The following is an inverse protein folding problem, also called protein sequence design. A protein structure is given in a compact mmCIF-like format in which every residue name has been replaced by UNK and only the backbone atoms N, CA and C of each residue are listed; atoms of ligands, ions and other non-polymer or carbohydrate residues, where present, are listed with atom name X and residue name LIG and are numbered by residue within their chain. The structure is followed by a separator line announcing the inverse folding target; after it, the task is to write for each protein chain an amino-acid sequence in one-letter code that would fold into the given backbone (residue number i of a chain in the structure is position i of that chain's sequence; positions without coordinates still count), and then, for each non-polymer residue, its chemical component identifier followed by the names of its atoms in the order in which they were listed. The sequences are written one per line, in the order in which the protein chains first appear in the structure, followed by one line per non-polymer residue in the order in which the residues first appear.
data_IF_287600884641
#
_entry.id   IF_287600884641
#
_cell.length_a   1.000
_cell.length_b   1.000
_cell.length_c   1.000
_cell.angle_alpha   90.00
_cell.angle_beta   90.00
_cell.angle_gamma   90.00
#
_symmetry.space_group_name_H-M   'P 1'
#
loop_
_entity.id
_entity.type
_entity.pdbx_description
1 polymer ?
#
# COMPACT_ATOMS: atom_id res chain seq x y z
N UNK A 1 2.33 -16.76 22.20
CA UNK A 1 3.12 -15.65 23.18
C UNK A 1 2.83 -14.82 22.03
N UNK A 2 2.21 -13.77 22.49
CA UNK A 2 1.62 -12.49 22.02
C UNK A 2 2.94 -11.73 22.46
N UNK A 3 3.71 -11.37 21.03
CA UNK A 3 4.82 -10.58 21.01
C UNK A 3 4.33 -8.82 21.13
N UNK A 4 5.04 -8.05 22.11
CA UNK A 4 5.14 -7.00 22.51
C UNK A 4 4.84 -5.90 21.15
N UNK A 5 3.99 -5.11 20.90
CA UNK A 5 3.88 -4.18 19.54
C UNK A 5 5.29 -2.82 19.86
N UNK A 6 5.88 -2.79 18.56
CA UNK A 6 6.80 -2.01 18.71
C UNK A 6 6.38 -0.56 18.11
N UNK A 7 6.31 0.08 18.90
CA UNK A 7 6.00 1.80 18.36
C UNK A 7 4.67 2.08 17.99
N UNK A 8 3.68 1.43 19.03
CA UNK A 8 2.43 1.87 18.98
C UNK A 8 2.18 2.05 20.46
N UNK A 9 2.95 2.15 21.52
CA UNK A 9 2.40 2.40 22.66
C UNK A 9 1.83 3.75 23.01
N UNK A 10 1.62 4.89 22.00
CA UNK A 10 0.43 5.93 22.27
C UNK A 10 -0.76 6.07 21.62
N UNK A 11 -0.85 4.76 20.57
CA UNK A 11 -2.19 4.53 20.06
C UNK A 11 -2.32 3.25 21.09
N UNK A 12 -1.81 2.50 21.95
CA UNK A 12 -2.46 1.97 23.12
C UNK A 12 -3.00 2.69 24.24
N UNK A 13 -2.53 4.00 24.25
CA UNK A 13 -2.88 4.43 25.96
C UNK A 13 -3.89 5.09 25.10
N UNK A 14 -3.96 6.08 24.04
CA UNK A 14 -5.36 6.56 23.36
C UNK A 14 -6.45 6.17 23.31
N UNK A 15 -6.65 4.39 22.68
CA UNK A 15 -7.11 3.72 22.33
C UNK A 15 -7.98 3.28 23.77
N UNK A 16 -6.84 2.59 24.78
CA UNK A 16 -7.43 2.51 26.39
C UNK A 16 -8.19 3.58 26.80
N UNK A 17 -8.18 5.03 26.69
CA UNK A 17 -8.21 6.31 26.83
C UNK A 17 -9.63 6.21 26.38
N UNK A 18 -9.86 6.40 24.61
CA UNK A 18 -11.27 6.11 24.85
C UNK A 18 -12.41 5.51 25.30
N UNK A 19 -11.91 4.01 25.25
CA UNK A 19 -12.75 2.95 26.05
C UNK A 19 -12.78 3.22 27.18
N UNK A 20 -12.09 3.63 28.10
CA UNK A 20 -12.37 4.34 29.27
C UNK A 20 -13.78 5.49 29.69
N UNK A 21 -13.42 6.51 28.70
CA UNK A 21 -13.88 7.20 28.27
C UNK A 21 -15.34 6.77 27.88
N UNK A 22 -15.94 5.70 27.67
CA UNK A 22 -16.91 5.28 27.08
C UNK A 22 -17.53 5.91 25.54
N UNK A 23 -16.83 6.06 25.18
CA UNK A 23 -16.70 5.61 23.26
C UNK A 23 -17.28 4.90 23.36
N UNK A 24 -18.66 5.03 22.44
CA UNK A 24 -19.44 3.92 21.94
C UNK A 24 -19.02 3.31 20.62
N UNK A 25 -18.26 4.30 19.81
CA UNK A 25 -17.55 3.54 18.38
C UNK A 25 -16.36 3.87 18.07
N UNK A 26 -15.42 2.77 18.01
CA UNK A 26 -13.72 3.48 17.57
C UNK A 26 -13.35 2.53 16.37
N UNK A 27 -13.10 3.56 15.37
CA UNK A 27 -13.00 2.79 13.99
C UNK A 27 -10.87 2.95 14.22
N UNK A 28 -10.20 1.53 13.96
CA UNK A 28 -9.30 1.64 13.66
C UNK A 28 -8.66 1.50 12.47
N UNK A 29 -8.10 2.35 11.78
CA UNK A 29 -8.56 2.47 9.78
C UNK A 29 -6.60 1.92 9.34
N UNK A 30 -6.12 2.34 8.12
CA UNK A 30 -5.17 2.36 7.90
C UNK A 30 -4.63 0.81 6.86
N UNK A 31 -3.20 1.07 6.38
CA UNK A 31 -3.36 0.19 5.36
C UNK A 31 -3.26 -1.46 5.79
N UNK A 32 -3.53 -2.80 4.71
CA UNK A 32 -3.57 -3.46 4.48
C UNK A 32 -1.84 -4.04 5.73
N UNK A 33 -1.82 -5.08 6.53
CA UNK A 33 -0.40 -5.35 7.28
C UNK A 33 -0.14 -4.42 7.97
N UNK A 34 -0.63 -3.37 8.50
CA UNK A 34 -0.52 -1.92 9.29
C UNK A 34 0.01 -2.35 10.43
N UNK A 35 -1.01 -3.37 11.10
CA UNK A 35 -1.11 -4.18 12.85
C UNK A 35 -2.96 -3.83 13.64
N UNK A 36 -3.73 -3.45 12.29
CA UNK A 36 -4.86 -2.96 12.94
C UNK A 36 -5.58 -3.91 13.66
N UNK A 37 -5.67 -5.31 13.43
CA UNK A 37 -5.92 -6.46 14.29
C UNK A 37 -5.26 -6.88 15.40
N UNK A 38 -3.92 -6.61 15.12
CA UNK A 38 -2.82 -6.81 16.97
C UNK A 38 -3.05 -5.71 17.29
N UNK A 39 -3.21 -4.48 17.00
CA UNK A 39 -3.34 -3.42 17.89
C UNK A 39 -4.63 -3.10 18.82
N UNK A 40 -5.76 -3.85 18.14
CA UNK A 40 -7.24 -4.43 19.14
C UNK A 40 -6.88 -5.36 19.73
N UNK A 41 -6.76 -6.06 19.67
CA UNK A 41 -5.80 -7.56 19.74
C UNK A 41 -5.51 -7.10 21.44
N UNK A 42 -4.10 -6.64 21.52
CA UNK A 42 -3.49 -6.04 22.24
C UNK A 42 -4.16 -4.68 23.51
N UNK A 43 -4.87 -3.64 22.67
CA UNK A 43 -5.82 -3.10 23.82
C UNK A 43 -6.81 -3.30 24.50
N UNK A 44 -7.30 -4.52 24.11
CA UNK A 44 -8.74 -5.21 24.80
C UNK A 44 -7.99 -6.73 25.88
N UNK A 45 -6.70 -7.08 25.14
CA UNK A 45 -6.30 -8.09 26.06
C UNK A 45 -6.44 -8.60 27.64
N UNK A 46 -6.38 -7.22 28.40
CA UNK A 46 -6.58 -7.73 29.42
C UNK A 46 -8.09 -6.84 30.02
N UNK A 47 -8.86 -6.76 29.06
CA UNK A 47 -10.41 -6.39 29.60
C UNK A 47 -11.00 -7.65 29.35
N UNK A 48 -12.18 -7.96 30.75
CA UNK A 48 -12.81 -9.06 30.91
C UNK A 48 -14.28 -8.92 29.94
N UNK A 49 -14.80 -9.97 29.27
CA UNK A 49 -16.18 -10.01 28.82
C UNK A 49 -16.39 -9.23 27.51
N UNK A 50 -14.86 -9.48 26.66
CA UNK A 50 -14.63 -8.89 25.25
C UNK A 50 -15.62 -9.79 24.53
N UNK A 51 -16.42 -9.55 23.73
CA UNK A 51 -16.93 -10.32 22.77
C UNK A 51 -16.27 -10.13 21.26
N UNK A 52 -15.22 -11.17 20.17
CA UNK A 52 -14.64 -10.90 19.00
C UNK A 52 -15.46 -11.78 18.04
N UNK A 53 -15.50 -11.16 16.99
CA UNK A 53 -16.24 -11.45 15.55
C UNK A 53 -14.92 -10.87 14.81
N UNK A 54 -14.78 -12.06 14.19
CA UNK A 54 -14.11 -12.09 12.59
C UNK A 54 -14.98 -11.97 11.19
N UNK A 55 -15.29 -10.46 11.03
CA UNK A 55 -16.43 -10.23 9.76
C UNK A 55 -15.87 -10.57 8.38
N UNK A 56 -14.83 -10.82 8.32
CA UNK A 56 -14.08 -11.51 7.04
C UNK A 56 -14.57 -13.10 6.65
N UNK A 57 -15.67 -13.24 7.60
CA UNK A 57 -16.30 -14.75 7.50
C UNK A 57 -17.65 -14.54 6.91
N UNK A 58 -18.39 -13.48 6.97
CA UNK A 58 -19.31 -12.57 6.53
C UNK A 58 -19.67 -12.48 5.25
N UNK A 59 -20.44 -12.79 4.37
CA UNK A 59 -20.45 -12.12 3.18
C UNK A 59 -21.78 -11.09 2.77
N UNK A 60 -22.61 -10.65 4.09
CA UNK A 60 -23.66 -9.38 4.45
C UNK A 60 -24.39 -9.97 5.71
N UNK A 61 -24.91 -8.95 5.88
CA UNK A 61 -25.67 -8.03 7.05
C UNK A 61 -26.50 -10.15 8.09
N UNK A 62 -26.75 -10.72 7.28
CA UNK A 62 -27.58 -11.76 8.02
C UNK A 62 -26.56 -13.03 8.00
N UNK A 63 -25.26 -13.23 7.44
CA UNK A 63 -24.25 -14.09 7.77
C UNK A 63 -23.50 -13.16 9.08
N UNK A 64 -23.30 -11.96 9.44
CA UNK A 64 -22.92 -11.29 10.39
C UNK A 64 -23.55 -11.57 11.64
N UNK A 65 -24.70 -11.50 11.89
CA UNK A 65 -25.85 -11.81 12.57
C UNK A 65 -25.45 -13.18 13.01
N UNK A 66 -25.90 -14.01 12.32
CA UNK A 66 -25.20 -15.72 12.38
C UNK A 66 -24.05 -15.78 12.94
N UNK A 67 -22.84 -15.41 12.58
CA UNK A 67 -21.79 -15.27 13.17
C UNK A 67 -21.52 -14.78 14.74
N UNK A 68 -22.17 -13.53 14.97
CA UNK A 68 -22.17 -12.95 16.51
C UNK A 68 -23.01 -13.72 16.99
N UNK A 69 -24.16 -14.46 16.80
CA UNK A 69 -24.53 -15.30 17.51
C UNK A 69 -24.66 -16.25 17.78
N UNK A 70 -24.01 -17.33 17.08
CA UNK A 70 -22.77 -18.09 17.56
C UNK A 70 -21.54 -17.92 18.02
N UNK A 71 -21.09 -16.77 18.05
CA UNK A 71 -19.79 -16.36 19.38
C UNK A 71 -20.73 -16.16 21.00
N UNK A 72 -21.84 -15.50 20.34
CA UNK A 72 -23.23 -15.68 22.18
C UNK A 72 -23.18 -16.79 22.15
N UNK A 73 -22.95 -17.81 21.60
CA UNK A 73 -23.77 -19.50 21.63
C UNK A 73 -25.37 -19.07 21.69
N UNK A 74 -25.59 -18.41 20.81
CA UNK A 74 -27.69 -18.29 20.44
C UNK A 74 -27.41 -18.96 19.01
N UNK A 75 -27.31 -20.28 18.53
CA UNK A 75 -27.33 -21.05 17.47
C UNK A 75 -28.33 -20.31 16.79
N UNK A 76 -28.92 -20.49 16.12
CA UNK A 76 -30.29 -20.03 15.22
C UNK A 76 -31.50 -19.02 15.83
N UNK A 77 -30.20 -18.20 16.53
CA UNK A 77 -31.53 -17.01 17.22
C UNK A 77 -31.94 -15.82 16.67
N UNK A 78 -33.09 -15.36 16.80
CA UNK A 78 -33.83 -13.94 15.76
C UNK A 78 -33.21 -13.14 16.30
N UNK A 79 -32.90 -11.98 15.41
CA UNK A 79 -32.57 -10.42 15.84
C UNK A 79 -32.90 -9.98 17.26
N UNK A 80 -34.06 -10.53 17.66
CA UNK A 80 -34.63 -10.00 18.95
C UNK A 80 -33.58 -10.35 20.21
N UNK A 81 -33.45 -11.90 20.37
CA UNK A 81 -32.12 -12.74 21.08
C UNK A 81 -31.11 -11.95 20.69
N UNK A 82 -30.70 -12.05 19.84
CA UNK A 82 -29.31 -11.54 19.85
C UNK A 82 -29.07 -9.82 20.43
N UNK A 83 -30.24 -8.84 19.91
CA UNK A 83 -30.25 -7.73 20.54
C UNK A 83 -30.57 -7.75 22.41
N UNK A 84 -30.82 -8.49 22.84
CA UNK A 84 -30.76 -8.82 23.73
C UNK A 84 -29.44 -9.40 24.94
N UNK A 85 -29.24 -10.33 24.14
CA UNK A 85 -27.70 -10.48 24.31
C UNK A 85 -26.55 -9.75 24.39
N UNK A 86 -26.49 -9.01 23.42
CA UNK A 86 -25.55 -7.84 23.35
C UNK A 86 -25.67 -6.69 24.30
N UNK A 87 -27.18 -7.03 25.00
CA UNK A 87 -27.20 -5.88 26.41
C UNK A 87 -26.11 -6.40 27.59
N UNK A 88 -25.88 -7.16 27.44
CA UNK A 88 -24.69 -7.78 28.26
C UNK A 88 -23.54 -7.51 28.27
N UNK A 89 -23.17 -7.32 26.93
CA UNK A 89 -21.91 -7.55 26.22
C UNK A 89 -21.34 -5.87 26.50
N UNK A 90 -20.19 -5.36 26.91
CA UNK A 90 -20.10 -3.99 27.19
C UNK A 90 -18.65 -3.97 26.15
N UNK A 91 -18.45 -4.72 25.42
CA UNK A 91 -17.33 -4.33 24.53
C UNK A 91 -17.31 -5.37 23.03
N UNK A 92 -17.46 -5.30 22.07
CA UNK A 92 -17.98 -5.92 20.75
C UNK A 92 -16.13 -5.66 20.15
N UNK A 93 -15.70 -6.59 19.51
CA UNK A 93 -14.53 -6.34 18.75
C UNK A 93 -14.85 -6.79 17.82
N UNK A 94 -14.95 -6.35 16.49
CA UNK A 94 -15.01 -6.42 14.72
C UNK A 94 -14.27 -6.62 14.24
N UNK A 95 -13.47 -7.12 13.88
CA UNK A 95 -12.14 -7.48 12.91
C UNK A 95 -12.37 -7.30 11.63
N UNK A 96 -11.67 -7.27 10.83
CA UNK A 96 -11.64 -7.34 9.12
C UNK A 96 -13.05 -6.74 8.77
N UNK A 97 -13.82 -5.53 9.01
CA UNK A 97 -14.99 -4.90 8.78
C UNK A 97 -15.15 -4.67 7.60
N UNK A 98 -14.00 -4.84 6.57
CA UNK A 98 -14.04 -3.83 4.87
C UNK A 98 -15.29 -4.46 4.42
N UNK A 99 -15.28 -5.71 3.96
CA UNK A 99 -16.56 -5.72 3.45
C UNK A 99 -18.05 -5.52 3.66
N UNK A 100 -18.28 -4.90 4.94
CA UNK A 100 -19.20 -4.88 5.01
C UNK A 100 -19.41 -3.55 6.07
N UNK A 101 -18.56 -2.63 5.41
CA UNK A 101 -18.72 -1.01 5.58
C UNK A 101 -19.72 -0.20 4.96
N UNK A 102 -20.45 -0.80 4.05
CA UNK A 102 -21.73 -0.40 3.59
C UNK A 102 -23.20 -0.92 4.46
N UNK A 103 -22.80 -1.80 5.24
CA UNK A 103 -23.85 -2.42 5.69
C UNK A 103 -23.82 -2.26 7.65
N UNK A 104 -22.55 -2.40 8.25
CA UNK A 104 -22.65 -1.69 9.51
C UNK A 104 -23.65 -0.54 9.83
N UNK A 105 -23.46 0.13 9.40
CA UNK A 105 -23.87 1.24 10.13
C UNK A 105 -25.57 1.55 10.55
N UNK A 106 -26.12 0.85 9.89
CA UNK A 106 -27.69 0.64 9.74
C UNK A 106 -27.65 -0.47 11.10
N UNK A 107 -26.75 -1.66 11.31
CA UNK A 107 -26.66 -2.44 12.14
C UNK A 107 -26.14 -2.17 13.53
N UNK A 108 -24.57 -1.35 13.68
CA UNK A 108 -24.66 -0.64 14.59
C UNK A 108 -25.49 0.49 15.94
N UNK A 109 -26.57 0.98 14.67
CA UNK A 109 -27.38 2.10 14.77
C UNK A 109 -28.82 1.37 15.64
N UNK A 110 -29.04 0.18 15.44
CA UNK A 110 -30.04 -0.48 15.94
C UNK A 110 -29.23 -1.31 17.21
N UNK A 111 -28.22 -2.20 17.07
CA UNK A 111 -27.94 -2.31 18.27
C UNK A 111 -27.47 -1.75 19.56
N UNK A 112 -26.89 -0.18 18.87
CA UNK A 112 -26.98 0.75 19.83
C UNK A 112 -28.10 1.39 20.43
N UNK A 113 -29.35 0.95 20.10
CA UNK A 113 -30.86 1.39 20.83
C UNK A 113 -30.84 0.39 21.48
N UNK A 114 -30.93 -0.92 21.18
CA UNK A 114 -30.81 -2.31 22.10
C UNK A 114 -30.46 -2.26 22.88
N UNK A 115 -28.75 -1.97 23.13
CA UNK A 115 -27.76 -2.10 23.95
C UNK A 115 -26.63 -0.45 24.45
N UNK A 116 -27.67 0.32 25.20
CA UNK A 116 -26.84 1.68 25.45
C UNK A 116 -25.71 1.53 26.08
N UNK A 117 -25.38 0.54 26.51
CA UNK A 117 -23.59 0.47 27.14
C UNK A 117 -23.07 -0.16 26.47
N UNK A 118 -23.22 -0.50 25.40
CA UNK A 118 -22.55 -1.51 24.10
C UNK A 118 -21.68 -0.93 23.36
N UNK A 119 -20.06 -1.02 23.97
CA UNK A 119 -19.22 -0.09 23.50
C UNK A 119 -18.38 -0.99 22.13
N UNK A 120 -18.64 -0.75 20.75
CA UNK A 120 -17.91 -1.26 19.67
C UNK A 120 -16.30 -0.80 18.78
N UNK A 121 -15.50 -1.64 18.44
CA UNK A 121 -14.09 -1.11 18.14
C UNK A 121 -13.90 -2.20 17.11
N UNK A 122 -13.91 -1.71 16.21
CA UNK A 122 -13.56 -2.30 14.29
C UNK A 122 -12.26 -2.07 14.38
N UNK A 123 -11.82 -2.68 13.46
CA UNK A 123 -10.95 -2.50 12.63
C UNK A 123 -11.33 -2.78 11.54
N UNK A 124 -10.84 -1.59 10.31
CA UNK A 124 -11.32 -2.03 9.03
C UNK A 124 -10.06 -0.64 8.18
N UNK A 125 -10.28 -0.76 6.96
CA UNK A 125 -9.48 -0.07 6.27
C UNK A 125 -10.35 1.19 5.81
N UNK A 126 -11.70 1.39 6.40
CA UNK A 126 -12.57 3.02 6.26
C UNK A 126 -13.17 3.00 7.28
N UNK A 127 -13.80 4.15 7.53
CA UNK A 127 -14.12 4.32 8.77
C UNK A 127 -15.83 4.32 8.02
N UNK A 128 -16.65 3.83 8.97
CA UNK A 128 -18.33 3.58 8.88
C UNK A 128 -19.08 5.08 8.41
N UNK A 129 -18.33 6.17 8.88
CA UNK A 129 -19.18 7.42 8.79
C UNK A 129 -19.86 7.76 9.22
N UNK A 130 -20.49 7.06 10.83
CA UNK A 130 -20.96 7.15 11.72
C UNK A 130 -20.92 8.51 12.80
N UNK A 131 -21.76 9.35 13.13
CA UNK A 131 -21.53 10.57 13.94
C UNK A 131 -21.06 10.61 15.21
N UNK A 132 -21.16 9.03 15.86
CA UNK A 132 -20.66 9.32 17.58
C UNK A 132 -19.11 8.15 16.84
N UNK A 133 -18.66 7.67 15.83
CA UNK A 133 -17.39 7.09 15.17
C UNK A 133 -16.25 7.93 15.47
N UNK A 134 -15.41 7.57 16.48
CA UNK A 134 -13.59 8.12 16.57
C UNK A 134 -12.89 6.95 15.96
N UNK A 135 -12.21 7.97 15.50
CA UNK A 135 -11.12 7.35 14.05
C UNK A 135 -10.07 6.95 14.68
N UNK A 136 -9.18 5.65 14.64
CA UNK A 136 -7.74 5.81 14.95
C UNK A 136 -6.87 5.43 13.63
N UNK A 137 -6.48 6.44 12.64
CA UNK A 137 -5.87 5.98 11.75
C UNK A 137 -4.48 5.69 12.28
N UNK A 138 -3.82 4.44 11.27
CA UNK A 138 -2.46 3.54 11.94
C UNK A 138 -1.88 3.82 10.56
N UNK A 139 -0.76 5.10 10.85
CA UNK A 139 0.45 4.96 9.92
C UNK A 139 1.61 3.37 9.72
N UNK A 140 2.29 3.59 9.13
CA UNK A 140 3.05 2.12 8.87
C UNK A 140 4.43 3.14 10.15
N UNK A 141 5.18 1.71 10.13
CA UNK A 141 5.88 2.32 11.89
C UNK A 141 7.11 3.32 11.11
N UNK A 142 7.59 3.71 12.06
CA UNK A 142 8.63 4.67 11.50
C UNK A 142 9.85 4.07 11.45
N UNK A 143 10.36 4.46 10.27
CA UNK A 143 11.88 3.39 10.06
C UNK A 143 12.67 2.95 11.39
N UNK A 144 12.93 4.17 12.38
CA UNK A 144 13.32 3.57 13.60
C UNK A 144 12.68 2.26 14.56
N UNK A 145 11.24 2.56 14.48
CA UNK A 145 10.03 1.08 15.14
C UNK A 145 10.15 0.14 14.06
N UNK A 146 10.36 0.64 13.05
CA UNK A 146 10.45 -0.76 11.85
C UNK A 146 11.75 -1.41 11.83
N UNK A 147 12.81 -1.02 12.04
CA UNK A 147 14.38 -1.82 12.01
C UNK A 147 14.66 -2.03 13.90
N UNK A 148 13.69 -1.82 14.65
CA UNK A 148 13.27 -2.76 15.87
C UNK A 148 12.97 -3.53 15.93
N UNK A 149 11.90 -3.42 15.38
CA UNK A 149 10.94 -4.62 15.24
C UNK A 149 11.76 -5.83 14.35
N UNK A 150 12.17 -5.30 13.22
CA UNK A 150 13.04 -6.31 12.04
C UNK A 150 14.25 -7.03 13.07
N UNK A 151 14.88 -5.97 13.85
CA UNK A 151 16.13 -6.58 14.58
C UNK A 151 15.28 -7.84 15.91
N UNK A 152 14.42 -7.74 16.16
CA UNK A 152 14.07 -8.18 17.71
C UNK A 152 13.25 -9.29 16.21
N UNK A 153 12.75 -9.64 15.50
CA UNK A 153 12.42 -10.79 14.66
C UNK A 153 13.52 -11.85 14.23
N UNK A 154 14.93 -10.69 13.42
CA UNK A 154 15.70 -11.41 13.37
C UNK A 154 16.82 -12.55 14.12
N UNK A 155 16.77 -11.60 15.70
CA UNK A 155 17.10 -12.63 16.78
C UNK A 155 16.45 -13.88 17.12
N UNK A 156 15.03 -14.09 16.97
CA UNK A 156 14.97 -15.43 16.68
C UNK A 156 15.07 -16.64 15.90
N UNK A 157 16.46 -16.02 15.12
CA UNK A 157 17.52 -17.02 13.36
C UNK A 157 18.09 -16.93 13.80
N UNK A 158 19.07 -15.69 14.53
CA UNK A 158 20.81 -15.97 14.63
C UNK A 158 20.73 -14.11 15.65
N UNK A 159 21.46 -15.27 17.01
CA UNK A 159 21.28 -14.20 17.69
C UNK A 159 22.15 -13.16 18.08
N UNK A 160 23.31 -12.91 17.16
CA UNK A 160 23.85 -11.69 16.99
C UNK A 160 23.39 -11.11 16.35
N UNK A 161 23.37 -9.34 16.47
CA UNK A 161 22.60 -7.89 16.08
C UNK A 161 22.96 -8.41 14.40
N UNK A 162 22.03 -8.09 13.71
CA UNK A 162 21.88 -7.96 12.19
C UNK A 162 22.81 -6.50 11.94
N UNK A 163 23.67 -6.27 10.86
CA UNK A 163 24.12 -5.21 10.40
C UNK A 163 23.33 -3.97 10.09
N UNK A 164 23.18 -2.87 11.29
CA UNK A 164 22.32 -1.78 10.92
C UNK A 164 21.89 -1.41 9.13
N UNK A 165 23.34 -1.25 8.25
CA UNK A 165 23.10 -0.81 6.82
C UNK A 165 21.99 -1.85 6.10
N UNK A 166 22.00 -3.66 6.54
CA UNK A 166 20.89 -4.29 5.93
C UNK A 166 19.45 -4.38 6.20
N UNK A 167 19.29 -4.13 7.83
CA UNK A 167 18.21 -3.63 8.19
C UNK A 167 17.56 -2.52 7.67
N UNK A 168 18.15 -1.44 7.63
CA UNK A 168 18.12 0.05 6.89
C UNK A 168 17.22 -0.56 5.64
N UNK A 169 17.72 -1.37 5.17
CA UNK A 169 17.15 -1.52 3.06
C UNK A 169 16.49 -2.88 3.51
N UNK A 170 16.30 -3.37 4.52
CA UNK A 170 14.46 -4.18 4.24
C UNK A 170 13.57 -3.13 4.78
N UNK A 171 13.84 -2.20 5.89
CA UNK A 171 12.85 -1.35 6.03
C UNK A 171 12.23 -0.45 5.18
N UNK A 172 13.27 0.07 4.44
CA UNK A 172 12.69 1.04 3.45
C UNK A 172 12.50 0.06 2.09
N UNK A 173 12.85 -1.11 1.74
CA UNK A 173 12.26 -1.86 1.06
C UNK A 173 10.52 -2.46 1.11
N UNK A 174 10.27 -2.44 2.46
CA UNK A 174 8.99 -3.13 2.57
C UNK A 174 8.33 -1.85 3.54
N UNK A 175 8.83 -0.67 3.12
CA UNK A 175 7.88 0.63 3.77
C UNK A 175 7.81 0.67 5.42
N UNK A 176 8.22 0.25 5.98
CA UNK A 176 7.72 0.01 7.39
C UNK A 176 6.29 -0.75 7.71
N UNK A 177 6.14 -1.75 6.58
CA UNK A 177 4.71 -2.50 7.03
C UNK A 177 4.56 -3.68 8.34
N UNK A 178 4.55 -4.15 9.18
CA UNK A 178 4.97 -4.81 10.57
C UNK A 178 4.40 -6.38 9.68
N UNK A 179 3.59 -6.72 8.90
CA UNK A 179 3.28 -8.06 8.05
C UNK A 179 4.37 -8.52 7.40
N UNK A 180 4.96 -7.56 6.39
CA UNK A 180 5.94 -7.47 5.77
C UNK A 180 7.33 -7.87 6.65
N UNK A 181 7.60 -7.01 7.44
CA UNK A 181 8.88 -7.67 8.25
C UNK A 181 8.94 -8.55 9.10
N UNK A 182 7.23 -8.91 9.36
CA UNK A 182 6.94 -10.58 10.27
C UNK A 182 7.29 -11.33 9.32
N UNK A 183 7.12 -11.19 7.79
CA UNK A 183 7.24 -12.57 6.61
C UNK A 183 8.37 -12.63 6.25
N UNK A 184 9.31 -11.36 5.93
CA UNK A 184 10.73 -11.10 5.46
C UNK A 184 11.64 -12.28 6.56
N UNK A 185 11.44 -11.85 8.05
CA UNK A 185 11.98 -12.42 8.99
C UNK A 185 12.18 -13.77 9.06
N UNK A 186 10.67 -14.35 8.53
CA UNK A 186 10.77 -15.69 8.47
C UNK A 186 11.85 -16.28 7.39
N UNK A 187 12.15 -15.86 6.34
CA UNK A 187 13.22 -16.21 5.28
C UNK A 187 14.89 -16.16 6.15
N UNK A 188 14.83 -15.45 7.16
CA UNK A 188 16.42 -15.58 8.05
C UNK A 188 16.50 -17.10 8.59
N UNK A 189 15.25 -18.01 8.64
CA UNK A 189 15.72 -19.79 8.61
C UNK A 189 16.77 -20.29 7.42
N UNK A 190 16.89 -19.74 5.79
CA UNK A 190 17.39 -20.14 5.15
C UNK A 190 18.52 -19.64 4.22
N UNK A 191 18.35 -17.82 4.55
CA UNK A 191 18.69 -16.89 4.23
C UNK A 191 19.76 -15.92 4.97
N UNK A 192 20.65 -15.23 4.83
CA UNK A 192 20.77 -13.60 6.30
C UNK A 192 20.23 -12.44 5.64
N UNK A 193 20.74 -11.51 6.77
CA UNK A 193 19.83 -10.57 6.34
C UNK A 193 20.43 -9.62 5.00
N UNK A 194 21.58 -10.05 4.81
CA UNK A 194 22.53 -9.54 3.88
C UNK A 194 21.73 -10.02 1.82
N UNK A 195 21.46 -11.12 2.27
CA UNK A 195 21.24 -11.79 1.26
C UNK A 195 19.72 -11.97 1.13
N UNK A 196 18.90 -11.20 2.32
CA UNK A 196 17.46 -11.32 2.46
C UNK A 196 17.00 -9.76 1.39
N UNK A 197 18.37 -8.39 1.77
CA UNK A 197 17.87 -7.03 1.37
C UNK A 197 18.21 -6.93 -0.14
N UNK A 198 19.16 -8.30 -0.43
CA UNK A 198 19.57 -7.93 -2.12
C UNK A 198 18.39 -8.59 -2.92
N UNK A 199 17.74 -9.55 -2.66
CA UNK A 199 16.41 -9.87 -2.94
C UNK A 199 14.93 -9.27 -2.69
N UNK A 200 15.22 -8.19 -2.42
CA UNK A 200 14.00 -7.24 -1.99
C UNK A 200 13.54 -6.30 -3.00
N UNK A 201 14.53 -6.35 -4.16
CA UNK A 201 14.01 -6.17 -5.52
C UNK A 201 12.72 -6.63 -5.97
N UNK A 202 12.39 -7.42 -5.63
CA UNK A 202 11.01 -7.77 -5.88
C UNK A 202 10.41 -8.72 -4.91
N UNK A 203 9.76 -8.18 -4.36
CA UNK A 203 9.74 -8.25 -2.75
C UNK A 203 8.97 -9.33 -2.67
N UNK A 204 7.72 -9.84 -3.42
CA UNK A 204 6.43 -10.23 -3.13
C UNK A 204 6.36 -11.66 -3.23
N UNK A 205 7.31 -12.36 -4.20
CA UNK A 205 7.73 -13.35 -4.03
C UNK A 205 8.12 -13.93 -2.95
N UNK A 206 8.99 -13.64 -2.42
CA UNK A 206 9.83 -13.78 -1.18
C UNK A 206 8.93 -13.55 -0.09
N UNK A 207 8.04 -12.69 -0.22
CA UNK A 207 7.24 -12.97 0.98
C UNK A 207 5.49 -13.77 0.75
N UNK A 208 5.60 -14.41 -0.33
CA UNK A 208 4.68 -15.78 -0.34
C UNK A 208 5.35 -16.79 0.18
N UNK A 209 4.57 -17.65 1.44
CA UNK A 209 5.16 -18.23 1.93
C UNK A 209 4.32 -20.20 1.20
N UNK A 210 5.07 -21.52 1.46
CA UNK A 210 4.77 -22.44 1.15
C UNK A 210 3.76 -22.93 2.66
N UNK A 211 2.40 -23.20 2.40
CA UNK A 211 1.85 -23.85 3.13
C UNK A 211 0.81 -22.96 4.09
N UNK A 212 0.30 -21.96 3.40
CA UNK A 212 -0.50 -20.47 4.13
C UNK A 212 -2.06 -20.83 3.62
N UNK A 213 -2.67 -22.18 3.29
CA UNK A 213 -4.11 -22.18 2.73
C UNK A 213 -4.90 -22.58 3.90
N UNK A 214 -4.27 -22.11 4.82
CA UNK A 214 -5.29 -22.27 6.15
C UNK A 214 -5.03 -21.06 7.70
N UNK A 215 -4.29 -20.19 7.41
CA UNK A 215 -4.37 -19.14 8.59
C UNK A 215 -5.05 -17.74 8.08
N UNK A 216 -5.93 -17.42 9.15
CA UNK A 216 -6.88 -16.15 9.44
C UNK A 216 -6.12 -14.97 8.78
N UNK A 217 -4.65 -14.97 8.76
CA UNK A 217 -4.22 -13.83 8.07
C UNK A 217 -2.60 -13.98 7.33
N UNK A 218 -3.01 -15.60 6.27
CA UNK A 218 -1.95 -15.90 5.77
C UNK A 218 -1.02 -15.49 4.90
N UNK A 219 -0.88 -14.47 4.43
CA UNK A 219 -0.15 -13.97 3.46
C UNK A 219 -0.01 -12.89 3.30
N UNK A 220 1.54 -11.50 3.17
CA UNK A 220 0.71 -10.23 2.48
C UNK A 220 0.38 -10.47 1.29
N UNK A 221 0.23 -11.11 0.84
CA UNK A 221 -0.60 -11.73 -1.00
C UNK A 221 -1.98 -11.78 -0.79
N UNK A 222 -2.55 -12.51 0.58
CA UNK A 222 -3.85 -12.27 0.72
C UNK A 222 -4.25 -11.40 1.28
N UNK A 223 -3.70 -10.71 1.85
CA UNK A 223 -3.86 -8.74 2.37
C UNK A 223 -4.12 -8.06 1.34
N UNK A 224 -3.26 -8.57 0.69
CA UNK A 224 -3.18 -7.60 -0.72
C UNK A 224 -4.50 -7.87 -2.08
N UNK A 225 -4.58 -8.74 -2.23
CA UNK A 225 -5.45 -9.21 -3.22
C UNK A 225 -6.92 -9.27 -2.31
N UNK A 226 -7.13 -9.70 -0.95
CA UNK A 226 -8.67 -8.79 -0.19
C UNK A 226 -8.77 -7.15 -0.81
N UNK A 227 -7.73 -6.45 -0.69
CA UNK A 227 -7.75 -5.11 -1.06
C UNK A 227 -7.76 -4.77 -2.23
N UNK A 228 -7.37 -5.32 -3.13
CA UNK A 228 -7.54 -5.15 -4.32
C UNK A 228 -9.27 -5.38 -5.37
N UNK A 229 -10.13 -6.73 -4.12
CA UNK A 229 -11.10 -6.83 -4.63
C UNK A 229 -11.80 -5.73 -4.30
N UNK A 230 -11.90 -4.96 -3.49
CA UNK A 230 -12.83 -4.18 -2.51
C UNK A 230 -12.55 -2.97 -3.02
N UNK A 231 -11.42 -2.46 -4.47
CA UNK A 231 -11.57 -1.44 -5.39
C UNK A 231 -12.79 -1.53 -6.37
N UNK A 232 -13.58 -0.37 -6.83
CA UNK A 232 -13.74 -0.43 -7.96
C UNK A 232 -12.95 -0.39 -9.32
N UNK A 233 -13.92 -1.03 -10.34
CA UNK A 233 -12.98 -1.09 -11.63
C UNK A 233 -12.13 -0.05 -11.79
N UNK A 234 -12.42 1.50 -11.69
CA UNK A 234 -11.90 2.63 -12.28
C UNK A 234 -10.53 3.21 -11.40
N UNK A 235 -10.82 2.58 -9.65
CA UNK A 235 -10.01 2.47 -8.90
C UNK A 235 -8.23 1.54 -8.91
N UNK A 236 -9.10 0.57 -9.34
CA UNK A 236 -8.30 -1.03 -9.75
C UNK A 236 -7.38 -0.36 -11.03
N UNK A 237 -7.79 0.26 -12.00
CA UNK A 237 -6.59 1.02 -13.09
C UNK A 237 -5.69 2.24 -12.70
N UNK A 238 -6.63 2.81 -11.97
CA UNK A 238 -6.08 3.73 -10.86
C UNK A 238 -4.83 3.12 -10.64
N UNK A 239 -5.16 2.00 -9.58
CA UNK A 239 -3.96 1.64 -8.60
C UNK A 239 -2.81 1.26 -9.69
N UNK A 240 -3.41 0.41 -10.23
CA UNK A 240 -2.41 -0.28 -11.40
C UNK A 240 -1.13 0.23 -11.79
N UNK A 241 -2.20 1.72 -12.36
CA UNK A 241 -1.31 2.91 -12.95
C UNK A 241 -0.26 3.34 -12.08
N UNK A 242 -0.38 3.76 -11.14
CA UNK A 242 0.56 4.08 -10.12
C UNK A 242 1.84 3.13 -9.79
N UNK A 243 2.16 2.15 -10.59
CA UNK A 243 2.97 1.39 -10.37
C UNK A 243 4.33 2.56 -11.42
N UNK A 244 3.96 3.32 -12.56
CA UNK A 244 4.70 3.94 -13.20
C UNK A 244 5.41 5.27 -12.72
N UNK A 245 4.56 5.98 -11.69
CA UNK A 245 5.39 6.94 -11.14
C UNK A 245 6.46 6.26 -10.08
N UNK A 246 7.81 6.60 -10.43
CA UNK A 246 9.04 5.72 -9.09
C UNK A 246 8.80 6.72 -8.35
N UNK A 247 8.41 7.78 -8.02
CA UNK A 247 8.49 8.73 -7.00
C UNK A 247 6.84 9.11 -6.20
N UNK A 248 6.83 10.17 -5.39
CA UNK A 248 5.51 11.02 -5.21
C UNK A 248 4.84 11.12 -6.45
N UNK A 249 3.47 11.83 -6.51
CA UNK A 249 2.73 12.10 -7.85
C UNK A 249 1.62 13.59 -6.97
N UNK A 250 1.64 14.08 -7.85
CA UNK A 250 0.36 15.45 -7.68
C UNK A 250 -0.92 14.74 -7.92
N UNK A 251 -1.96 15.34 -8.03
CA UNK A 251 -3.47 15.00 -8.96
C UNK A 251 -2.81 15.83 -10.13
N UNK A 252 -2.26 16.99 -10.58
CA UNK A 252 -2.50 16.87 -11.94
C UNK A 252 -1.52 15.78 -12.75
N UNK A 253 -0.62 15.11 -12.17
CA UNK A 253 0.38 13.89 -12.41
C UNK A 253 -1.00 12.52 -12.91
N UNK A 254 -1.72 12.43 -11.96
CA UNK A 254 -2.65 11.63 -11.85
C UNK A 254 -4.00 11.56 -13.24
N UNK A 255 -4.14 13.41 -13.33
CA UNK A 255 -4.88 13.60 -14.52
C UNK A 255 -4.29 13.55 -15.71
N UNK A 256 -3.19 13.76 -15.80
CA UNK A 256 -1.96 13.32 -17.30
C UNK A 256 -2.48 12.05 -17.59
N UNK A 257 -2.55 10.96 -16.72
CA UNK A 257 -2.55 9.80 -16.55
C UNK A 257 -4.02 9.03 -17.08
N UNK A 258 -5.09 9.78 -16.00
CA UNK A 258 -6.09 8.58 -15.75
C UNK A 258 -7.47 9.17 -16.95
N UNK A 259 -7.11 10.56 -17.55
CA UNK A 259 -8.21 11.83 -17.36
C UNK A 259 -8.83 11.97 -16.13
N UNK A 260 -10.43 12.41 -16.51
CA UNK A 260 -11.77 12.63 -16.05
C UNK A 260 -11.61 11.64 -14.53
N UNK A 261 -11.13 10.71 -14.58
CA UNK A 261 -11.57 9.99 -13.33
C UNK A 261 -10.30 9.68 -12.41
N UNK A 262 -9.31 10.75 -12.63
CA UNK A 262 -8.41 10.68 -11.56
C UNK A 262 -8.47 11.58 -10.21
N UNK A 263 -9.63 12.44 -9.62
CA UNK A 263 -10.06 12.98 -8.39
C UNK A 263 -10.93 11.62 -7.80
N UNK A 264 -11.74 10.96 -8.14
CA UNK A 264 -12.60 9.98 -7.78
C UNK A 264 -11.41 9.04 -7.36
N UNK A 265 -10.51 8.09 -7.96
CA UNK A 265 -9.71 7.57 -8.17
C UNK A 265 -9.03 7.87 -6.86
N UNK A 266 -8.40 9.37 -7.00
CA UNK A 266 -7.54 9.68 -5.97
C UNK A 266 -8.24 9.29 -4.51
N UNK A 267 -9.34 9.75 -4.17
CA UNK A 267 -10.32 10.06 -3.41
C UNK A 267 -10.40 8.50 -2.26
N UNK A 268 -10.76 7.16 -3.76
CA UNK A 268 -11.08 6.34 -3.54
C UNK A 268 -9.98 5.63 -2.59
N UNK A 269 -8.38 5.73 -3.40
CA UNK A 269 -7.46 5.20 -3.11
C UNK A 269 -6.73 5.46 -1.74
N UNK A 270 -7.15 6.91 -1.58
CA UNK A 270 -6.81 7.45 -0.15
C UNK A 270 -7.50 7.23 1.03
N UNK A 271 -9.05 7.08 0.61
CA UNK A 271 -9.98 6.43 1.79
C UNK A 271 -9.44 4.78 1.85
N UNK A 272 -8.94 3.72 0.73
CA UNK A 272 -8.81 2.54 1.24
C UNK A 272 -7.27 2.29 1.81
N UNK A 273 -6.55 3.74 2.09
CA UNK A 273 -5.35 3.35 2.78
C UNK A 273 -4.30 2.93 1.89
N UNK A 274 -3.97 3.26 0.38
CA UNK A 274 -3.16 2.80 -0.33
C UNK A 274 -1.95 3.88 -0.40
N UNK A 275 -2.46 5.35 -0.35
CA UNK A 275 -2.16 6.51 -0.43
C UNK A 275 -1.70 7.04 0.42
N UNK A 276 -0.32 7.55 0.92
CA UNK A 276 -0.04 8.27 1.82
C UNK A 276 0.58 9.63 1.11
N UNK A 277 -0.04 10.89 2.28
CA UNK A 277 0.64 12.44 1.62
C UNK A 277 2.31 12.13 2.00
N UNK A 278 2.67 12.94 0.86
CA UNK A 278 4.25 12.60 0.83
C UNK A 278 4.67 14.61 1.05
N UNK A 279 5.17 14.78 2.11
CA UNK A 279 5.79 15.96 2.57
C UNK A 279 6.94 16.58 0.50
N UNK A 280 6.81 17.96 0.86
CA UNK A 280 7.53 18.78 -0.57
C UNK A 280 7.32 20.07 -0.82
N UNK A 281 7.83 20.66 -1.44
CA UNK A 281 7.30 22.28 -1.76
C UNK A 281 6.08 22.00 -3.21
N UNK A 282 5.01 23.02 -3.12
CA UNK A 282 4.64 23.08 -4.35
C UNK A 282 3.33 22.44 -3.85
N UNK A 283 2.58 22.16 -4.51
CA UNK A 283 1.03 21.63 -4.48
C UNK A 283 1.21 19.95 -3.89
N UNK A 284 -0.21 19.35 -3.02
CA UNK A 284 -0.31 18.39 -2.43
C UNK A 284 0.35 16.87 -3.14
N UNK A 285 1.44 16.51 -2.88
CA UNK A 285 1.76 15.13 -3.43
C UNK A 285 0.88 13.80 -2.29
N UNK A 286 1.29 12.81 -3.06
CA UNK A 286 0.82 11.11 -2.65
C UNK A 286 1.88 10.56 -2.79
N UNK A 287 2.35 9.37 -2.44
CA UNK A 287 3.25 8.37 -2.64
C UNK A 287 2.28 6.92 -2.25
N UNK A 288 2.29 6.02 -3.08
CA UNK A 288 2.39 4.59 -3.08
C UNK A 288 3.34 3.78 -2.16
N UNK A 289 2.61 3.41 -0.69
CA UNK A 289 3.99 2.64 0.05
C UNK A 289 4.74 1.68 -0.80
N UNK A 290 6.12 1.37 -0.71
CA UNK A 290 7.28 0.68 -1.95
C UNK A 290 6.60 -0.54 -2.31
N UNK A 291 5.81 -1.41 -0.85
CA UNK A 291 5.89 -2.80 -1.31
C UNK A 291 3.93 -2.91 -1.83
N UNK A 292 3.39 -2.10 -1.94
CA UNK A 292 2.00 -1.50 -2.50
C UNK A 292 2.28 -1.43 -4.02
N UNK A 293 3.49 -0.69 -4.08
CA UNK A 293 3.88 -0.34 -5.98
C UNK A 293 4.22 -1.74 -6.55
N UNK A 294 4.44 -2.22 -6.04
CA UNK A 294 5.39 -4.25 -6.10
C UNK A 294 3.57 -4.66 -6.81
N UNK A 295 3.11 -4.43 -5.92
CA UNK A 295 1.47 -4.98 -6.27
C UNK A 295 1.11 -4.39 -7.94
N UNK A 296 1.06 -3.40 -7.18
CA UNK A 296 0.50 -2.34 -8.26
C UNK A 296 1.29 -2.56 -10.02
N UNK A 297 2.58 -3.07 -9.69
CA UNK A 297 3.13 -2.93 -11.22
C UNK A 297 2.49 -4.81 -11.73
N UNK A 298 2.36 -5.70 -10.67
CA UNK A 298 2.06 -6.96 -11.34
C UNK A 298 0.65 -6.71 -12.13
N UNK A 299 -0.32 -5.74 -11.24
CA UNK A 299 -1.32 -5.26 -11.67
C UNK A 299 -1.64 -4.85 -12.94
N UNK A 300 -0.93 -4.13 -13.00
CA UNK A 300 -0.40 -3.30 -14.73
C UNK A 300 -0.54 -4.23 -15.45
N UNK A 301 0.58 -5.87 -15.17
CA UNK A 301 0.90 -6.24 -16.74
C UNK A 301 -0.06 -7.38 -16.46
N UNK A 302 -1.33 -7.18 -15.42
CA UNK A 302 -2.59 -7.93 -15.85
C UNK A 302 -4.16 -7.70 -17.01
N UNK A 303 -3.19 -6.11 -17.24
CA UNK A 303 -4.36 -5.36 -17.83
C UNK A 303 -4.46 -5.83 -19.15
N UNK A 304 -5.23 -5.14 -20.17
CA UNK A 304 -5.36 -5.47 -21.73
C UNK A 304 -3.75 -5.31 -22.13
N UNK A 305 -3.24 -5.27 -22.93
CA UNK A 305 -2.03 -4.90 -24.11
C UNK A 305 -2.49 -3.19 -24.14
N UNK A 306 -3.33 -3.43 -24.89
CA UNK A 306 -3.61 -1.82 -25.23
C UNK A 306 -3.79 -0.81 -24.11
N UNK A 307 -4.34 -1.25 -22.83
CA UNK A 307 -4.57 -0.43 -21.64
C UNK A 307 -3.32 0.21 -21.01
N UNK A 308 -2.20 -0.81 -21.09
CA UNK A 308 -1.01 -1.04 -20.62
C UNK A 308 -0.31 0.25 -21.51
N UNK A 309 -0.03 -0.22 -22.52
CA UNK A 309 0.18 0.96 -24.05
C UNK A 309 0.11 2.07 -23.31
N UNK A 310 -0.95 2.36 -23.40
CA UNK A 310 -1.64 4.18 -23.48
C UNK A 310 -1.50 4.26 -21.74
N UNK A 311 -1.52 3.86 -20.74
CA UNK A 311 -0.76 4.29 -19.56
C UNK A 311 0.52 4.86 -19.64
N UNK A 312 1.34 3.71 -20.06
CA UNK A 312 3.05 3.53 -20.35
C UNK A 312 3.14 5.16 -20.91
N UNK A 313 2.37 5.28 -22.39
CA UNK A 313 2.72 6.56 -23.02
C UNK A 313 2.26 7.69 -22.40
N UNK A 314 1.32 7.91 -22.06
CA UNK A 314 0.85 8.81 -20.99
C UNK A 314 1.78 9.47 -20.06
N UNK A 315 1.98 8.28 -19.23
CA UNK A 315 3.26 8.35 -17.74
C UNK A 315 5.00 9.21 -19.16
N UNK A 316 5.08 8.13 -19.75
CA UNK A 316 6.20 9.04 -20.61
C UNK A 316 6.34 10.39 -21.26
N UNK A 317 5.21 10.91 -21.33
CA UNK A 317 5.01 12.57 -22.10
C UNK A 317 4.81 12.78 -20.91
N UNK A 318 4.11 13.05 -19.69
CA UNK A 318 4.49 13.52 -18.44
C UNK A 318 5.65 13.68 -17.88
N UNK A 319 6.67 12.51 -17.84
CA UNK A 319 7.89 12.38 -17.78
C UNK A 319 8.69 13.66 -18.19
N UNK A 320 8.64 13.31 -19.82
CA UNK A 320 9.13 13.98 -20.51
C UNK A 320 9.08 15.82 -20.02
N UNK A 321 7.41 16.06 -20.29
CA UNK A 321 7.00 17.38 -19.92
C UNK A 321 7.67 18.18 -18.72
N UNK A 322 8.02 17.23 -17.70
CA UNK A 322 8.27 17.31 -16.53
C UNK A 322 9.85 17.77 -16.37
N UNK A 323 10.50 17.21 -17.44
CA UNK A 323 11.80 17.13 -16.89
C UNK A 323 12.69 18.57 -16.44
N UNK A 324 12.50 19.54 -17.51
CA UNK A 324 13.16 20.75 -17.41
C UNK A 324 13.07 20.80 -15.37
N UNK A 325 11.76 20.43 -14.96
CA UNK A 325 12.15 20.84 -13.20
C UNK A 325 12.58 20.09 -12.31
N UNK A 326 11.91 18.82 -12.56
CA UNK A 326 12.15 17.62 -12.03
C UNK A 326 14.02 16.98 -12.07
N UNK A 327 14.05 17.57 -12.95
CA UNK A 327 15.69 16.56 -13.48
C UNK A 327 15.89 14.56 -12.74
N UNK A 328 14.36 14.42 -12.71
CA UNK A 328 14.83 12.93 -12.63
C UNK A 328 14.91 11.94 -12.96
N UNK A 329 16.59 11.83 -13.34
CA UNK A 329 17.44 10.70 -14.00
C UNK A 329 16.57 9.45 -14.11
N UNK A 330 16.08 8.90 -12.92
CA UNK A 330 16.11 7.42 -13.12
C UNK A 330 14.75 7.61 -13.70
N UNK A 331 13.65 8.50 -13.59
CA UNK A 331 12.50 8.38 -14.06
C UNK A 331 12.53 8.44 -15.70
N UNK A 332 13.71 8.87 -16.36
CA UNK A 332 13.77 9.20 -17.98
C UNK A 332 14.68 8.34 -18.42
N UNK A 333 15.32 7.73 -17.55
CA UNK A 333 16.00 6.09 -17.80
C UNK A 333 14.64 5.42 -18.08
N UNK A 334 13.80 5.32 -17.06
CA UNK A 334 12.98 4.25 -17.13
C UNK A 334 11.89 4.23 -18.29
N UNK A 335 11.86 5.64 -18.69
CA UNK A 335 11.07 5.94 -20.01
C UNK A 335 11.65 5.81 -21.56
N UNK A 336 12.97 5.82 -21.09
CA UNK A 336 14.00 5.47 -23.09
C UNK A 336 14.28 4.10 -22.69
N UNK A 337 14.88 3.33 -21.63
CA UNK A 337 14.63 1.83 -21.59
C UNK A 337 12.80 1.33 -22.55
N UNK A 338 11.56 1.76 -21.83
CA UNK A 338 10.54 1.35 -22.15
C UNK A 338 10.47 1.86 -23.78
N UNK A 339 10.70 2.72 -24.43
CA UNK A 339 10.50 2.82 -25.46
C UNK A 339 11.40 2.09 -26.61
N UNK A 340 12.59 1.96 -25.88
CA UNK A 340 13.58 1.23 -26.75
C UNK A 340 13.28 0.01 -27.04
N UNK A 341 12.34 -0.90 -26.26
CA UNK A 341 11.92 -2.00 -26.31
C UNK A 341 10.63 -2.47 -27.24
N UNK A 342 10.35 -1.10 -27.74
CA UNK A 342 9.52 -1.24 -28.93
C UNK A 342 9.23 -0.25 -29.70
N UNK A 343 8.92 -1.16 -31.36
CA UNK A 343 9.27 -0.30 -32.94
C UNK A 343 8.08 0.82 -32.60
N UNK A 344 8.92 0.86 -33.73
CA UNK A 344 7.48 2.21 -34.44
C UNK A 344 8.01 3.97 -34.42
N UNK A 345 7.49 4.86 -34.90
CA UNK A 345 8.27 6.31 -35.12
C UNK A 345 7.91 6.72 -33.65
N UNK A 346 6.72 6.74 -33.14
CA UNK A 346 6.10 7.12 -31.86
C UNK A 346 7.30 7.18 -30.73
N UNK A 347 7.56 5.28 -30.29
CA UNK A 347 8.34 4.73 -29.64
C UNK A 347 10.07 5.63 -30.03
N UNK A 348 10.06 5.55 -30.93
CA UNK A 348 11.24 6.00 -31.62
C UNK A 348 11.55 7.73 -31.23
N UNK A 349 11.03 8.22 -31.49
CA UNK A 349 10.34 9.40 -31.09
C UNK A 349 10.86 9.81 -29.38
N UNK A 350 10.07 9.04 -28.44
CA UNK A 350 9.99 8.97 -27.05
C UNK A 350 11.63 8.62 -26.78
N UNK A 351 12.20 7.56 -27.18
CA UNK A 351 13.93 7.09 -26.74
C UNK A 351 14.58 8.40 -27.08
N UNK A 352 14.26 8.84 -28.36
CA UNK A 352 15.23 10.41 -28.99
C UNK A 352 15.21 11.17 -27.70
N UNK A 353 13.38 11.72 -27.31
CA UNK A 353 13.41 12.73 -26.84
C UNK A 353 13.61 12.48 -24.86
N UNK A 354 13.78 11.14 -24.64
CA UNK A 354 14.19 11.10 -23.33
C UNK A 354 16.40 10.79 -23.06
N UNK A 355 16.68 10.52 -24.34
CA UNK A 355 17.87 10.17 -23.94
C UNK A 355 18.66 11.73 -24.97
N UNK A 356 18.20 12.73 -25.13
CA UNK A 356 18.33 14.02 -25.57
C UNK A 356 18.19 14.88 -24.02
N UNK A 357 16.85 14.75 -23.44
CA UNK A 357 16.55 15.39 -22.10
C UNK A 357 17.86 14.64 -20.98
N UNK A 358 18.03 13.53 -21.13
CA UNK A 358 19.08 13.25 -20.41
C UNK A 358 20.58 13.73 -20.03
N UNK A 359 20.42 13.87 -21.07
CA UNK A 359 22.44 14.37 -21.88
C UNK A 359 22.28 15.87 -21.08
N UNK A 360 21.11 16.65 -21.23
CA UNK A 360 21.21 17.69 -20.19
C UNK A 360 20.81 18.21 -18.91
N UNK A 361 20.52 16.63 -18.61
CA UNK A 361 20.40 16.43 -16.99
C UNK A 361 21.58 16.19 -16.09
N UNK A 362 22.36 15.26 -17.33
CA UNK A 362 23.76 15.07 -16.96
C UNK A 362 24.89 16.24 -16.61
N UNK A 363 24.55 17.44 -18.16
CA UNK A 363 25.31 18.29 -18.14
C UNK A 363 25.43 19.05 -16.97
N UNK A 364 24.26 19.19 -16.66
CA UNK A 364 24.42 19.77 -15.00
C UNK A 364 24.40 18.95 -13.63
N UNK A 365 24.35 17.34 -13.70
CA UNK A 365 23.77 17.17 -12.06
C UNK A 365 24.95 15.83 -12.12
N UNK A 366 25.64 15.52 -13.03
CA UNK A 366 26.53 14.25 -12.98
C UNK A 366 27.24 13.85 -14.47
N UNK A 367 27.67 12.84 -14.10
CA UNK A 367 29.00 12.40 -15.36
C UNK A 367 28.09 11.85 -16.53
N UNK A 368 28.55 12.87 -18.00
CA UNK A 368 27.87 13.04 -19.19
C UNK A 368 27.96 12.03 -19.78
N UNK A 369 28.85 11.38 -19.25
CA UNK A 369 29.32 9.92 -19.94
C UNK A 369 28.26 8.66 -19.76
N UNK A 370 27.53 8.59 -18.73
CA UNK A 370 26.30 7.75 -18.78
C UNK A 370 25.11 8.19 -19.60
N UNK A 371 25.37 9.13 -20.43
CA UNK A 371 23.91 9.82 -21.17
C UNK A 371 24.48 8.66 -22.68
N UNK A 372 25.59 8.40 -23.00
CA UNK A 372 25.86 7.90 -24.28
C UNK A 372 25.53 6.24 -24.54
N UNK A 373 25.41 5.69 -23.66
CA UNK A 373 24.75 4.38 -24.08
C UNK A 373 23.44 4.33 -24.73
N UNK A 374 22.15 5.19 -23.71
CA UNK A 374 20.78 5.29 -24.45
C UNK A 374 21.04 6.26 -25.27
N UNK A 375 21.90 7.41 -25.68
CA UNK A 375 22.10 8.20 -26.90
C UNK A 375 21.84 7.11 -28.28
N UNK A 376 23.02 6.02 -28.07
CA UNK A 376 23.57 5.42 -28.66
C UNK A 376 22.43 4.22 -29.34
N UNK A 377 21.34 3.77 -28.11
CA UNK A 377 20.60 2.82 -28.59
C UNK A 377 19.54 3.54 -29.36
N UNK A 378 19.60 5.00 -29.11
CA UNK A 378 18.06 5.57 -29.82
C UNK A 378 18.50 6.36 -31.05
N UNK A 379 19.69 6.35 -31.18
CA UNK A 379 19.94 7.11 -32.69
C UNK A 379 20.01 5.59 -33.61
N UNK A 380 20.51 4.90 -33.27
CA UNK A 380 20.79 3.44 -33.78
C UNK A 380 19.17 3.11 -34.49
N UNK A 381 17.50 3.59 -34.12
CA UNK A 381 16.64 3.46 -34.39
C UNK A 381 16.16 3.92 -35.74
N UNK A 382 16.18 3.54 -37.07
CA UNK A 382 16.20 4.04 -38.27
C UNK A 382 15.07 5.10 -38.38
N UNK A 383 13.80 5.32 -37.31
CA UNK A 383 13.20 5.94 -37.90
C UNK A 383 13.30 7.80 -36.82
N UNK A 384 12.52 8.37 -36.39
CA UNK A 384 12.19 9.57 -36.18
C UNK A 384 12.62 10.79 -36.20
N UNK A 385 11.88 11.80 -35.36
CA UNK A 385 11.69 13.02 -36.02
C UNK A 385 13.13 13.91 -36.42
N UNK A 386 13.50 14.28 -37.75
CA UNK A 386 14.82 15.21 -38.01
C UNK A 386 15.46 15.87 -37.29
N UNK A 387 14.42 16.72 -36.65
CA UNK A 387 14.84 18.00 -35.59
C UNK A 387 15.76 17.23 -34.14
N UNK A 388 15.15 16.21 -33.48
CA UNK A 388 15.80 15.61 -32.52
C UNK A 388 16.64 14.58 -33.02
N UNK A 389 16.65 13.53 -33.95
CA UNK A 389 18.05 12.99 -34.32
C UNK A 389 18.77 14.21 -34.62
N UNK A 390 19.13 14.70 -35.17
CA UNK A 390 20.13 16.13 -35.72
C UNK A 390 20.50 17.14 -33.87
N UNK A 391 19.81 17.22 -33.19
CA UNK A 391 19.80 17.66 -31.57
C UNK A 391 20.76 15.98 -31.21
N UNK A 392 19.85 14.90 -30.88
CA UNK A 392 21.06 13.79 -30.66
C UNK A 392 22.11 13.52 -31.13
N UNK A 393 22.75 13.93 -32.61
CA UNK A 393 24.06 13.58 -33.27
C UNK A 393 24.45 14.43 -33.06
N UNK A 394 24.46 15.76 -32.50
CA UNK A 394 24.84 16.82 -31.89
C UNK A 394 25.22 16.83 -30.30
N UNK A 395 24.77 16.09 -29.62
CA UNK A 395 25.40 15.53 -28.75
C UNK A 395 26.22 14.75 -28.09
N UNK A 396 26.18 13.30 -29.01
CA UNK A 396 26.85 12.17 -29.23
C UNK A 396 28.22 13.01 -29.24
N UNK A 397 28.43 13.62 -30.58
CA UNK A 397 29.62 13.98 -31.21
C UNK A 397 30.56 15.19 -29.69
N UNK A 398 29.49 15.92 -28.93
CA UNK A 398 29.92 16.65 -27.78
C UNK A 398 30.49 15.96 -26.63
N UNK A 399 29.98 14.50 -26.62
CA UNK A 399 30.51 13.19 -25.85
C UNK A 399 31.33 12.23 -25.92
N UNK A 400 31.83 12.85 -27.27
CA UNK A 400 32.55 11.53 -27.61
C UNK A 400 34.23 12.47 -28.01
#
# INVERSE_FOLDING_TARGET
MQRRLVGRDGQLDALGAWLREGARLITVTGPPGVGKSALAAAATASLPGVVRCAARQAADRDDLHRHLAAQLGLNGADPTALGRALREVRLLVIDDAEALVATLPDLLTAGFEAAPDLQVLITSRLPLGLAAERCMALDPLTPAHAAALFSDLARTWAPEAPDARHVQAVVERLGGLPLALVMAARRLELIDVAQLAARLDNPLPLLAGPGDSGAPHGSFRAAMDASWRLLPPEAQRAFAALSLPGGPFTLADLEHLLGAQALDALHTLQRHSLLQPSAGPGPRRFQVLPLLRHDAAERLSTLAAGTQLTLRRRHAQRVLARAPETQDEAALRAVARWALDREGDEATEVALQAAVTLCAVYARQGPRAAAVPLLKAALARPDGPPALRAQALHLQAALA
#
